data_IF_502084374039
#
_entry.id   IF_502084374039
#
_cell.length_a   1.000
_cell.length_b   1.000
_cell.length_c   1.000
_cell.angle_alpha   90.00
_cell.angle_beta   90.00
_cell.angle_gamma   90.00
#
_symmetry.space_group_name_H-M   'P 1'
#
loop_
_entity.id
_entity.type
_entity.pdbx_description
1 polymer ?
#
# COMPACT_ATOMS: atom_id res chain seq x y z
N UNK A 1 2.38 18.29 12.98
CA UNK A 1 2.79 16.32 13.13
C UNK A 1 3.07 16.27 11.94
N UNK A 2 4.99 16.17 12.08
CA UNK A 2 5.53 15.30 10.96
C UNK A 2 5.00 14.29 10.45
N UNK A 3 4.61 13.64 9.30
CA UNK A 3 3.93 12.40 8.81
C UNK A 3 5.06 12.44 7.59
N UNK A 4 5.48 10.76 7.56
CA UNK A 4 6.18 10.21 7.06
C UNK A 4 5.31 11.07 5.18
N UNK A 5 6.44 10.94 4.30
CA UNK A 5 6.10 11.06 2.70
C UNK A 5 6.55 9.76 2.24
N UNK A 6 5.09 9.05 1.77
CA UNK A 6 4.66 8.53 1.43
C UNK A 6 3.74 8.11 0.14
N UNK A 7 4.19 7.83 -1.18
CA UNK A 7 3.15 7.62 -2.31
C UNK A 7 1.93 6.93 -1.80
N UNK A 8 0.67 7.67 -1.41
CA UNK A 8 -0.47 6.62 -1.27
C UNK A 8 -0.73 5.83 -2.24
N UNK A 9 -1.43 4.75 -1.59
CA UNK A 9 -2.07 3.75 -1.79
C UNK A 9 -3.74 4.23 -1.95
N UNK A 10 -4.63 4.02 -3.34
CA UNK A 10 -5.90 4.60 -2.79
C UNK A 10 -6.86 2.86 -3.69
N UNK A 11 -7.20 1.58 -3.22
CA UNK A 11 -7.21 0.70 -3.89
C UNK A 11 -8.85 0.90 -3.93
N UNK A 12 -9.76 1.61 -3.06
CA UNK A 12 -11.02 1.77 -2.87
C UNK A 12 -11.44 3.00 -4.01
N UNK A 13 -10.13 3.99 -4.76
CA UNK A 13 -10.40 4.95 -5.64
C UNK A 13 -11.27 4.30 -6.97
N UNK A 14 -12.26 5.05 -7.25
CA UNK A 14 -13.06 5.01 -8.53
C UNK A 14 -12.67 5.37 -9.43
N UNK A 15 -12.18 4.68 -10.63
CA UNK A 15 -11.38 4.30 -11.96
C UNK A 15 -12.87 4.85 -12.86
N UNK A 16 -12.23 4.92 -14.19
CA UNK A 16 -13.17 5.30 -15.49
C UNK A 16 -13.45 4.26 -16.08
N UNK A 17 -12.90 2.76 -15.64
CA UNK A 17 -13.67 1.43 -16.66
C UNK A 17 -12.62 0.27 -15.66
N UNK A 18 -12.55 -0.63 -15.24
CA UNK A 18 -13.45 -0.61 -14.53
C UNK A 18 -13.59 0.37 -12.86
N UNK A 19 -14.91 0.50 -12.85
CA UNK A 19 -15.28 1.78 -11.35
C UNK A 19 -14.62 1.64 -10.52
N UNK A 20 -14.30 0.20 -10.27
CA UNK A 20 -13.31 -0.24 -8.62
C UNK A 20 -12.47 -0.81 -9.53
N UNK A 21 -11.33 -0.52 -8.51
CA UNK A 21 -9.72 -1.81 -9.05
C UNK A 21 -9.95 -2.98 -8.12
N UNK A 22 -11.53 -3.54 -7.53
CA UNK A 22 -11.84 -4.41 -7.08
C UNK A 22 -12.59 -5.28 -8.14
N UNK A 23 -13.22 -4.51 -8.86
CA UNK A 23 -13.43 -5.50 -10.39
C UNK A 23 -12.51 -5.74 -11.29
N UNK A 24 -11.33 -5.64 -11.01
CA UNK A 24 -10.01 -5.98 -11.92
C UNK A 24 -9.61 -7.50 -12.32
N UNK A 25 -9.97 -7.94 -10.38
CA UNK A 25 -9.60 -9.39 -9.86
C UNK A 25 -11.24 -9.95 -9.99
N UNK A 26 -10.84 -11.68 -10.17
CA UNK A 26 -11.96 -12.50 -9.65
C UNK A 26 -12.29 -12.22 -8.27
N UNK A 27 -13.54 -12.50 -7.74
CA UNK A 27 -13.61 -12.61 -6.49
C UNK A 27 -12.87 -13.91 -5.66
N UNK A 28 -12.41 -13.68 -4.87
CA UNK A 28 -11.26 -14.73 -3.94
C UNK A 28 -9.93 -14.56 -4.78
N UNK A 29 -9.75 -13.76 -5.52
CA UNK A 29 -8.04 -14.06 -5.56
C UNK A 29 -7.36 -14.02 -4.66
N UNK A 30 -6.26 -14.43 -5.31
CA UNK A 30 -4.97 -14.67 -4.08
C UNK A 30 -4.27 -13.28 -3.52
N UNK A 31 -4.33 -12.18 -4.98
CA UNK A 31 -3.65 -10.76 -4.45
C UNK A 31 -4.39 -10.17 -3.10
N UNK A 32 -5.84 -10.25 -2.91
CA UNK A 32 -6.52 -9.98 -2.06
C UNK A 32 -6.30 -11.01 -0.98
N UNK A 33 -5.94 -11.61 -0.84
CA UNK A 33 -5.32 -12.22 -0.02
C UNK A 33 -4.39 -11.85 0.84
N UNK A 34 -3.10 -11.66 -0.36
CA UNK A 34 -2.01 -11.10 0.21
C UNK A 34 -1.77 -10.03 0.45
N UNK A 35 -2.56 -9.05 0.06
CA UNK A 35 -2.84 -7.50 0.65
C UNK A 35 -3.52 -8.06 2.21
N UNK A 36 -4.50 -8.23 2.09
CA UNK A 36 -5.02 -8.63 3.53
C UNK A 36 -3.73 -9.26 4.98
N UNK A 37 -3.14 -10.29 4.41
CA UNK A 37 -2.23 -11.06 5.25
C UNK A 37 -1.13 -9.65 5.66
N UNK A 38 -1.09 -9.22 4.54
CA UNK A 38 0.16 -7.56 4.53
C UNK A 38 -0.29 -6.81 5.33
N UNK A 39 -1.52 -6.44 5.34
CA UNK A 39 -1.77 -5.30 6.71
C UNK A 39 -2.04 -6.02 7.88
N UNK A 40 -1.95 -7.33 8.45
CA UNK A 40 -1.54 -8.03 9.59
C UNK A 40 0.17 -7.88 10.24
N UNK A 41 0.75 -7.70 8.71
CA UNK A 41 2.26 -7.61 9.86
C UNK A 41 2.76 -6.91 10.60
N UNK A 42 3.92 -6.94 11.51
CA UNK A 42 4.56 -5.53 11.69
C UNK A 42 5.36 -4.97 11.06
N UNK A 43 5.04 -4.29 9.90
CA UNK A 43 6.03 -2.78 9.17
C UNK A 43 6.74 -2.36 9.98
N UNK A 44 6.66 -2.13 10.83
CA UNK A 44 7.19 -1.28 11.77
C UNK A 44 8.61 -0.71 12.20
N UNK A 45 9.51 -2.05 11.56
CA UNK A 45 10.86 -1.92 10.97
C UNK A 45 10.95 -1.23 9.98
N UNK A 46 10.54 -1.20 9.01
CA UNK A 46 10.42 -0.50 7.25
C UNK A 46 10.25 0.87 7.54
N UNK A 47 9.18 1.04 8.35
CA UNK A 47 9.04 2.09 8.64
C UNK A 47 9.88 3.23 9.11
N UNK A 48 10.82 2.66 10.37
CA UNK A 48 11.58 3.42 11.10
C UNK A 48 13.18 3.35 10.51
N UNK A 49 13.06 3.28 9.06
CA UNK A 49 14.28 3.52 8.10
C UNK A 49 14.20 4.76 7.39
N UNK A 50 12.75 5.16 7.84
CA UNK A 50 12.07 6.28 6.69
C UNK A 50 11.84 7.66 7.83
N UNK A 51 12.61 9.16 7.26
CA UNK A 51 12.51 9.84 7.77
C UNK A 51 10.66 10.40 8.22
N UNK A 52 10.71 10.73 9.61
CA UNK A 52 9.43 10.71 9.79
C UNK A 52 8.86 12.59 9.61
N UNK A 53 9.81 13.39 9.18
CA UNK A 53 9.90 14.54 9.25
C UNK A 53 9.33 14.98 7.95
N UNK A 54 8.83 14.05 7.07
CA UNK A 54 8.13 14.35 5.59
C UNK A 54 9.41 14.87 4.36
N UNK A 55 10.37 15.31 4.61
CA UNK A 55 11.77 15.65 3.78
C UNK A 55 11.52 14.78 2.90
N UNK A 56 12.15 15.34 1.75
CA UNK A 56 12.51 14.70 0.57
C UNK A 56 11.86 14.48 -0.54
N UNK A 57 12.10 13.85 -1.27
CA UNK A 57 11.09 12.62 -2.15
C UNK A 57 10.45 12.06 -1.54
N UNK A 58 9.21 11.77 -2.15
CA UNK A 58 7.79 10.74 -1.88
C UNK A 58 8.78 9.45 -1.84
N UNK A 59 8.78 8.71 -0.77
CA UNK A 59 8.92 6.58 -0.98
C UNK A 59 7.54 6.19 -1.31
N UNK A 60 7.61 5.13 -1.89
CA UNK A 60 7.03 3.92 -1.99
C UNK A 60 6.72 3.60 -0.36
N UNK A 61 5.34 3.00 0.02
CA UNK A 61 4.92 2.74 1.01
C UNK A 61 5.28 1.46 1.62
N UNK A 62 5.90 1.05 2.77
CA UNK A 62 6.76 0.12 2.87
C UNK A 62 5.14 -1.71 3.23
N UNK A 63 4.00 -1.14 3.18
CA UNK A 63 3.01 -1.92 2.62
C UNK A 63 2.55 -2.21 0.94
N UNK A 64 2.81 -1.43 -0.10
CA UNK A 64 2.96 -1.47 -1.02
C UNK A 64 4.08 -2.45 -0.96
N UNK A 65 5.46 -1.82 -1.20
CA UNK A 65 6.51 -2.83 -1.49
C UNK A 65 6.69 -4.08 -1.05
N UNK A 66 5.95 -4.44 0.30
CA UNK A 66 5.59 -6.14 0.99
C UNK A 66 4.76 -6.89 -0.04
N UNK A 67 3.34 -6.23 -0.54
CA UNK A 67 2.46 -6.70 -1.23
C UNK A 67 3.08 -7.44 -2.90
N UNK A 68 3.89 -6.12 -2.97
CA UNK A 68 4.48 -6.34 -4.44
C UNK A 68 5.73 -7.75 -4.14
N UNK A 69 5.84 -8.04 -3.10
CA UNK A 69 7.23 -8.88 -3.27
C UNK A 69 6.83 -10.30 -3.40
N UNK A 70 5.08 -10.61 -1.99
CA UNK A 70 4.75 -11.66 -1.99
C UNK A 70 3.81 -11.89 -3.46
#
# INVERSE_FOLDING_TARGET
MSHYNFIPIHRDQNLLLPPSLREWLPEGDLAWFVIDAVSQMNLKPFYARYRRDGWGNAAYDPVMMVCLLL
#
